data_IF_181512809905
#
_entry.id   IF_181512809905
#
_cell.length_a   1.000
_cell.length_b   1.000
_cell.length_c   1.000
_cell.angle_alpha   90.00
_cell.angle_beta   90.00
_cell.angle_gamma   90.00
#
_symmetry.space_group_name_H-M   'P 1'
#
loop_
_entity.id
_entity.type
_entity.pdbx_description
1 polymer ?
#
# COMPACT_ATOMS: atom_id res chain seq x y z
N UNK A 1 1.53 13.50 18.49
CA UNK A 1 0.13 13.72 17.86
C UNK A 1 -0.25 14.07 16.44
N UNK A 2 -0.77 13.85 15.75
CA UNK A 2 -1.49 13.53 14.60
C UNK A 2 0.07 13.69 13.09
N UNK A 3 1.05 12.81 14.07
CA UNK A 3 2.02 12.24 13.25
C UNK A 3 1.48 11.45 11.76
N UNK A 4 0.83 10.41 11.99
CA UNK A 4 0.52 9.48 10.79
C UNK A 4 -0.86 10.46 9.81
N UNK A 5 -1.81 11.50 10.33
CA UNK A 5 -2.34 12.25 9.17
C UNK A 5 -1.41 13.18 7.93
N UNK A 6 -0.35 13.59 8.94
CA UNK A 6 0.76 14.32 8.18
C UNK A 6 1.54 13.26 7.16
N UNK A 7 1.94 12.52 7.54
CA UNK A 7 2.74 11.28 6.66
C UNK A 7 1.80 11.03 5.74
N UNK A 8 0.35 10.74 5.80
CA UNK A 8 -0.62 10.12 4.67
C UNK A 8 -0.54 11.60 3.80
N UNK A 9 -0.97 12.53 4.40
CA UNK A 9 -1.28 14.22 3.30
C UNK A 9 0.17 13.86 2.46
N UNK A 10 1.57 13.63 3.17
CA UNK A 10 2.47 13.69 2.44
C UNK A 10 2.61 13.09 1.12
N UNK A 11 2.40 11.40 1.88
CA UNK A 11 2.40 10.65 0.75
C UNK A 11 1.73 10.91 -0.72
N UNK A 12 0.40 11.48 -0.52
CA UNK A 12 -0.66 11.79 -1.62
C UNK A 12 -0.36 13.10 -2.25
N UNK A 13 0.30 13.96 -1.64
CA UNK A 13 0.85 15.35 -2.09
C UNK A 13 1.87 14.58 -3.03
N UNK A 14 2.50 14.19 -2.75
CA UNK A 14 4.10 13.54 -3.17
C UNK A 14 3.77 13.15 -4.49
N UNK A 15 2.66 12.64 -4.93
CA UNK A 15 2.00 11.48 -6.43
C UNK A 15 1.28 12.90 -6.49
N UNK A 16 0.63 14.11 -6.19
CA UNK A 16 -0.27 15.09 -7.07
C UNK A 16 -1.29 14.85 -6.70
N UNK A 17 -1.78 14.05 -5.92
CA UNK A 17 -3.44 13.07 -5.82
C UNK A 17 -3.89 14.50 -4.35
N UNK A 18 -4.99 14.74 -4.94
CA UNK A 18 -5.81 15.60 -3.53
C UNK A 18 -7.00 14.50 -2.80
N UNK A 19 -6.31 14.65 -1.53
CA UNK A 19 -7.59 13.92 -0.47
C UNK A 19 -8.79 14.56 -0.78
N UNK A 20 -9.84 14.21 -0.46
CA UNK A 20 -11.47 14.57 -0.31
C UNK A 20 -10.84 15.57 0.61
N UNK A 21 -12.25 16.06 0.18
CA UNK A 21 -12.32 17.74 1.31
C UNK A 21 -12.32 17.04 2.66
N UNK A 22 -13.05 16.12 3.29
CA UNK A 22 -13.61 15.74 4.60
C UNK A 22 -11.48 15.31 5.18
N UNK A 23 -10.96 14.85 4.53
CA UNK A 23 -9.61 14.43 4.67
C UNK A 23 -8.89 15.78 5.53
N UNK A 24 -8.59 16.83 3.70
CA UNK A 24 -7.79 18.25 3.84
C UNK A 24 -8.90 18.82 5.23
N UNK A 25 -10.37 18.83 5.99
CA UNK A 25 -10.62 19.39 6.93
C UNK A 25 -10.33 18.68 8.36
N UNK A 26 -10.02 17.63 8.08
CA UNK A 26 -9.78 16.74 9.41
C UNK A 26 -7.86 17.24 9.29
N UNK A 27 -6.93 17.18 8.84
CA UNK A 27 -5.94 18.08 8.60
C UNK A 27 -6.04 18.88 9.32
N UNK A 28 -6.81 19.90 8.79
CA UNK A 28 -6.67 21.49 9.31
C UNK A 28 -6.99 21.47 10.44
N UNK A 29 -8.14 20.57 11.04
CA UNK A 29 -8.25 20.20 12.51
C UNK A 29 -6.71 19.63 13.25
N UNK A 30 -6.59 18.85 12.80
CA UNK A 30 -5.15 18.50 13.63
C UNK A 30 -4.19 19.31 13.63
N UNK A 31 -3.87 20.14 12.61
CA UNK A 31 -2.66 21.06 12.34
C UNK A 31 -3.21 22.80 13.33
N UNK A 32 -4.35 22.78 13.29
CA UNK A 32 -4.60 24.10 14.34
C UNK A 32 -4.48 23.47 15.83
N UNK A 33 -5.00 22.15 16.12
CA UNK A 33 -4.92 21.61 17.98
C UNK A 33 -3.48 21.70 17.67
N UNK A 34 -2.86 21.00 16.91
CA UNK A 34 -1.46 21.12 17.28
C UNK A 34 -0.68 22.65 17.32
N UNK A 35 -1.31 23.55 16.62
CA UNK A 35 -0.84 25.19 16.68
C UNK A 35 -0.91 25.48 18.05
N UNK A 36 -1.93 25.52 18.63
CA UNK A 36 -2.55 25.34 19.76
C UNK A 36 -2.06 25.31 20.93
N UNK A 37 -1.12 24.04 20.92
CA UNK A 37 -0.04 23.59 21.50
C UNK A 37 1.50 24.08 21.72
N UNK A 38 1.26 25.36 21.27
CA UNK A 38 3.03 25.74 20.85
C UNK A 38 2.97 26.65 21.85
N UNK A 39 3.99 26.39 22.79
CA UNK A 39 4.16 27.69 24.14
C UNK A 39 5.13 28.46 24.06
N UNK A 40 5.61 29.28 23.16
CA UNK A 40 6.86 29.99 23.56
C UNK A 40 7.73 30.70 24.31
N UNK A 41 6.81 30.85 25.68
CA UNK A 41 6.89 31.28 27.10
C UNK A 41 8.27 31.04 27.88
N UNK A 42 8.96 30.16 28.05
CA UNK A 42 10.02 29.37 28.46
C UNK A 42 11.07 30.74 27.46
N UNK A 43 11.40 30.25 26.54
CA UNK A 43 12.43 30.90 25.14
C UNK A 43 11.84 32.30 25.63
N UNK A 44 10.77 33.10 25.15
CA UNK A 44 10.77 34.51 25.62
C UNK A 44 11.07 34.65 27.02
N UNK A 45 11.47 34.03 27.72
CA UNK A 45 11.61 34.76 29.28
C UNK A 45 13.05 34.17 28.77
N UNK A 46 13.91 33.10 28.43
CA UNK A 46 15.35 33.27 28.17
C UNK A 46 16.10 34.69 27.81
N UNK A 47 14.96 34.46 26.42
CA UNK A 47 15.16 35.98 25.41
C UNK A 47 15.17 36.94 26.14
N UNK A 48 14.54 37.14 26.58
CA UNK A 48 13.97 38.56 27.55
C UNK A 48 15.27 38.95 28.79
N UNK A 49 15.74 38.05 28.94
CA UNK A 49 16.51 38.10 30.20
C UNK A 49 18.19 38.07 29.59
N UNK A 50 18.19 37.84 28.18
CA UNK A 50 19.56 38.16 27.43
C UNK A 50 19.40 39.27 26.44
N UNK A 51 18.47 39.97 26.56
CA UNK A 51 18.25 40.89 25.89
C UNK A 51 18.32 42.43 26.75
N UNK A 52 18.12 41.82 27.78
CA UNK A 52 17.66 43.04 28.79
C UNK A 52 16.02 43.51 29.00
N UNK A 53 15.27 43.49 28.61
CA UNK A 53 13.63 43.24 28.57
C UNK A 53 13.41 42.89 29.97
N UNK A 54 14.54 42.00 30.60
CA UNK A 54 13.81 41.52 31.91
C UNK A 54 14.74 41.75 32.79
N UNK A 55 14.33 42.74 33.91
CA UNK A 55 15.10 43.16 35.15
C UNK A 55 14.69 42.57 36.03
N UNK A 56 15.43 42.85 37.21
CA UNK A 56 15.22 42.33 38.85
C UNK A 56 13.84 43.17 39.14
N UNK A 57 13.56 43.97 38.69
CA UNK A 57 12.31 44.24 38.99
C UNK A 57 10.84 44.11 38.61
N UNK A 58 11.15 43.45 37.27
CA UNK A 58 9.87 42.55 36.42
C UNK A 58 9.95 41.48 35.98
N UNK A 59 11.63 40.76 36.63
CA UNK A 59 10.92 39.21 36.65
C UNK A 59 10.35 37.88 37.59
N UNK A 60 10.04 38.68 38.47
CA UNK A 60 8.69 38.09 39.22
C UNK A 60 7.43 37.95 38.22
N UNK A 61 7.08 38.83 37.95
CA UNK A 61 5.97 39.05 36.97
C UNK A 61 6.04 38.16 35.87
N UNK A 62 7.27 38.57 34.89
CA UNK A 62 7.40 37.69 34.18
C UNK A 62 7.28 36.14 34.39
N UNK A 63 8.21 35.86 35.54
CA UNK A 63 7.75 34.59 35.87
C UNK A 63 6.48 33.88 36.08
N UNK A 64 5.53 34.88 36.63
CA UNK A 64 4.31 34.09 37.02
C UNK A 64 3.69 34.15 35.61
N UNK A 65 3.60 35.36 34.76
CA UNK A 65 3.06 35.00 33.57
C UNK A 65 3.22 33.68 32.80
N UNK A 66 4.38 33.90 32.30
CA UNK A 66 5.19 32.54 31.63
C UNK A 66 4.51 31.17 32.93
N UNK A 67 4.64 31.04 34.02
CA UNK A 67 4.07 29.55 34.84
C UNK A 67 2.52 29.63 34.78
N UNK A 68 1.34 30.43 34.01
CA UNK A 68 0.24 30.69 34.13
C UNK A 68 0.10 30.19 32.52
N UNK A 69 1.16 30.52 31.64
CA UNK A 69 1.23 30.46 30.29
C UNK A 69 1.59 28.64 29.81
N UNK A 70 2.53 28.15 30.73
CA UNK A 70 3.20 26.83 30.26
C UNK A 70 2.04 25.76 30.74
N UNK A 71 1.50 26.41 32.21
CA UNK A 71 -0.18 25.60 32.38
C UNK A 71 -1.50 25.88 32.05
N UNK A 72 -1.31 26.85 31.16
CA UNK A 72 -2.63 27.01 30.22
C UNK A 72 -2.25 25.97 28.81
N UNK A 73 -0.87 26.00 28.03
CA UNK A 73 -0.59 25.27 26.88
C UNK A 73 -0.73 23.40 27.61
N UNK A 74 -0.38 23.11 28.53
CA UNK A 74 -0.71 21.74 29.29
C UNK A 74 -2.35 21.31 29.19
N UNK A 75 -2.87 22.09 29.58
CA UNK A 75 -3.86 21.90 29.84
C UNK A 75 -4.65 21.42 28.40
N UNK A 76 -4.11 22.60 27.36
CA UNK A 76 -4.40 22.80 26.33
C UNK A 76 -4.39 21.44 25.24
N UNK A 77 -2.26 21.07 25.86
CA UNK A 77 -2.22 19.59 25.37
C UNK A 77 -2.92 18.21 25.75
N UNK A 78 -3.15 18.71 26.81
CA UNK A 78 -4.31 17.10 27.34
C UNK A 78 -5.32 17.16 26.36
N UNK A 79 -5.98 18.16 26.37
CA UNK A 79 -7.68 18.46 25.43
C UNK A 79 -6.85 18.42 23.91
N UNK A 80 -6.24 18.50 23.38
CA UNK A 80 -5.61 18.20 21.95
C UNK A 80 -5.70 17.01 21.90
N UNK A 81 -4.69 16.41 22.66
CA UNK A 81 -4.81 14.53 23.06
C UNK A 81 -5.44 14.03 22.96
N UNK A 82 -7.18 14.15 23.64
CA UNK A 82 -8.67 14.03 23.59
C UNK A 82 -9.02 14.20 22.95
N UNK A 83 -8.84 14.80 21.40
CA UNK A 83 -9.67 14.84 20.22
C UNK A 83 -8.93 14.02 19.39
N UNK A 84 -7.96 13.35 19.29
CA UNK A 84 -6.96 13.03 18.75
C UNK A 84 -7.39 11.64 17.93
N UNK A 85 -7.96 11.07 18.22
CA UNK A 85 -9.36 9.63 17.95
C UNK A 85 -9.93 10.33 17.90
N UNK A 86 -10.85 11.31 17.59
CA UNK A 86 -12.27 11.68 16.69
C UNK A 86 -11.71 12.52 15.67
N UNK A 87 -10.52 12.85 15.52
CA UNK A 87 -10.02 13.51 14.43
C UNK A 87 -9.62 12.16 13.29
N UNK A 88 -8.68 11.39 14.19
CA UNK A 88 -8.70 10.24 12.75
C UNK A 88 -9.54 9.63 12.73
N UNK A 89 -10.20 9.41 13.22
CA UNK A 89 -11.81 8.83 12.75
C UNK A 89 -12.75 9.31 12.05
N UNK A 90 -12.35 11.04 11.92
CA UNK A 90 -13.08 11.53 10.61
C UNK A 90 -12.24 11.14 9.36
N UNK A 91 -10.96 11.24 9.50
CA UNK A 91 -9.99 11.15 8.45
C UNK A 91 -10.40 10.03 7.64
N UNK A 92 -9.93 8.88 8.54
CA UNK A 92 -9.46 7.13 7.67
C UNK A 92 -11.09 6.59 7.65
N UNK A 93 -12.38 7.43 8.40
CA UNK A 93 -13.72 7.36 7.68
C UNK A 93 -13.67 7.83 5.98
N UNK A 94 -13.19 9.28 5.76
CA UNK A 94 -13.46 9.64 4.63
C UNK A 94 -12.30 9.23 3.56
N UNK A 95 -11.25 8.39 4.07
CA UNK A 95 -10.37 7.47 3.53
C UNK A 95 -11.17 6.67 2.87
N UNK A 96 -12.05 5.60 3.58
CA UNK A 96 -12.52 4.84 3.29
C UNK A 96 -13.62 5.05 2.36
N UNK A 97 -14.68 6.23 2.60
CA UNK A 97 -15.71 6.48 1.65
C UNK A 97 -15.05 6.67 0.09
N UNK A 98 -13.82 7.38 0.30
CA UNK A 98 -13.34 7.65 -1.50
C UNK A 98 -12.40 6.56 -1.71
N UNK A 99 -11.97 5.67 -1.06
CA UNK A 99 -11.08 4.48 -1.48
C UNK A 99 -10.92 4.31 -2.96
N UNK A 100 -11.97 3.60 -3.36
CA UNK A 100 -12.05 3.28 -4.59
C UNK A 100 -11.53 4.40 -5.83
N UNK A 101 -11.95 5.94 -5.28
CA UNK A 101 -11.62 7.04 -6.06
C UNK A 101 -9.95 7.10 -6.46
N UNK A 102 -9.35 7.39 -4.97
CA UNK A 102 -8.20 7.73 -4.54
C UNK A 102 -7.15 6.16 -5.50
N UNK A 103 -7.50 5.04 -5.21
CA UNK A 103 -6.98 3.73 -6.20
C UNK A 103 -7.30 4.19 -7.72
N UNK A 104 -8.16 4.55 -8.37
CA UNK A 104 -8.36 5.09 -9.35
C UNK A 104 -7.39 6.55 -9.95
N UNK A 105 -7.38 7.69 -8.79
CA UNK A 105 -6.45 8.61 -8.93
C UNK A 105 -4.69 8.11 -9.14
N UNK A 106 -4.60 7.11 -8.52
CA UNK A 106 -3.42 6.44 -8.65
C UNK A 106 -2.68 5.30 -9.42
N UNK A 107 -3.68 4.83 -10.30
CA UNK A 107 -3.57 3.91 -11.76
C UNK A 107 -2.46 4.86 -13.22
N UNK A 108 -2.95 5.56 -13.48
CA UNK A 108 -1.88 6.69 -14.31
C UNK A 108 -0.40 6.36 -13.85
N UNK A 109 0.01 6.99 -12.58
CA UNK A 109 1.34 6.70 -12.21
C UNK A 109 1.99 5.36 -12.13
N UNK A 110 0.92 4.56 -11.32
CA UNK A 110 1.14 3.23 -11.19
C UNK A 110 1.27 2.30 -12.74
N UNK A 111 0.89 2.86 -14.00
CA UNK A 111 0.76 1.60 -14.60
C UNK A 111 1.95 2.41 -15.43
N UNK A 112 2.26 3.50 -15.50
CA UNK A 112 3.36 4.03 -16.31
C UNK A 112 4.47 3.57 -15.53
N UNK A 113 5.15 3.33 -13.93
CA UNK A 113 6.01 2.74 -13.26
C UNK A 113 5.52 1.32 -14.10
N UNK A 114 4.73 0.59 -13.99
CA UNK A 114 4.17 -1.34 -13.86
C UNK A 114 5.27 -1.43 -15.54
N UNK A 115 4.56 -0.53 -16.79
CA UNK A 115 5.08 -0.89 -17.95
C UNK A 115 6.89 -1.14 -17.87
N UNK A 116 6.95 0.08 -17.18
CA UNK A 116 8.62 0.23 -16.70
C UNK A 116 9.48 -1.14 -16.59
N UNK A 117 8.68 -1.68 -15.08
CA UNK A 117 9.15 -2.86 -14.18
C UNK A 117 8.84 -4.07 -14.71
N UNK A 118 7.56 -4.23 -15.97
CA UNK A 118 7.32 -5.12 -16.59
C UNK A 118 8.58 -5.78 -17.62
N UNK A 119 8.84 -4.13 -18.64
CA UNK A 119 9.86 -4.60 -19.53
C UNK A 119 10.96 -4.51 -18.74
N UNK A 120 11.81 -4.22 -17.87
CA UNK A 120 13.00 -4.74 -17.08
C UNK A 120 12.75 -6.56 -16.50
N UNK A 121 11.67 -6.62 -15.76
CA UNK A 121 11.30 -8.15 -15.72
C UNK A 121 11.26 -9.38 -16.16
N UNK A 122 11.20 -8.66 -17.55
CA UNK A 122 11.76 -9.64 -18.84
C UNK A 122 12.83 -9.90 -19.59
N UNK A 123 13.61 -9.06 -19.04
CA UNK A 123 14.99 -8.97 -19.50
C UNK A 123 16.37 -9.53 -18.01
N UNK A 124 15.85 -9.11 -17.05
CA UNK A 124 16.63 -9.64 -15.66
C UNK A 124 16.13 -9.39 -14.27
N UNK A 125 16.48 -10.15 -13.59
CA UNK A 125 16.46 -10.35 -11.91
C UNK A 125 16.49 -9.01 -11.19
N UNK A 126 15.60 -8.60 -10.51
CA UNK A 126 15.83 -7.65 -9.55
C UNK A 126 17.24 -7.38 -8.71
N UNK A 127 18.05 -8.58 -8.78
CA UNK A 127 19.09 -8.58 -8.25
C UNK A 127 20.21 -8.67 -8.90
N UNK A 128 20.35 -8.66 -10.36
CA UNK A 128 20.75 -8.23 -11.62
C UNK A 128 22.35 -7.38 -11.56
N UNK A 129 23.13 -7.74 -11.36
CA UNK A 129 24.33 -6.91 -11.46
C UNK A 129 24.81 -6.52 -13.16
N UNK A 130 25.63 -5.34 -13.06
CA UNK A 130 25.50 -4.16 -13.85
C UNK A 130 25.78 -5.24 -15.66
N UNK A 131 27.14 -6.45 -15.14
CA UNK A 131 27.22 -7.23 -16.01
C UNK A 131 26.44 -8.25 -16.89
N UNK A 132 25.27 -8.35 -16.14
CA UNK A 132 24.21 -9.30 -16.35
C UNK A 132 23.52 -8.42 -17.19
N UNK A 133 23.22 -7.43 -16.57
CA UNK A 133 22.23 -6.06 -17.71
C UNK A 133 23.00 -5.69 -19.06
N UNK A 134 24.27 -5.47 -19.11
CA UNK A 134 25.17 -5.35 -20.37
C UNK A 134 25.14 -6.75 -20.99
N UNK A 135 25.10 -7.84 -20.88
CA UNK A 135 24.63 -8.97 -21.41
C UNK A 135 23.79 -9.59 -22.14
N UNK A 136 22.61 -8.89 -21.18
CA UNK A 136 20.90 -8.96 -22.08
C UNK A 136 20.48 -7.97 -23.23
N UNK A 137 21.82 -7.09 -23.72
CA UNK A 137 21.50 -6.33 -24.73
C UNK A 137 20.76 -4.85 -24.12
N UNK A 138 20.77 -4.13 -25.50
CA UNK A 138 20.68 -2.53 -24.99
C UNK A 138 19.18 -2.59 -24.64
N UNK A 139 18.57 -3.30 -24.97
CA UNK A 139 16.73 -3.21 -24.16
C UNK A 139 16.34 -3.19 -22.68
N UNK A 140 17.91 -4.10 -21.90
CA UNK A 140 17.87 -4.24 -20.53
C UNK A 140 18.14 -2.76 -20.29
N UNK A 141 19.91 -2.58 -20.92
CA UNK A 141 20.45 -1.26 -19.96
C UNK A 141 19.15 -0.06 -20.40
N UNK A 142 18.40 -0.31 -21.47
CA UNK A 142 17.64 1.26 -21.61
C UNK A 142 16.37 0.76 -20.01
N UNK A 143 15.63 -0.11 -19.66
CA UNK A 143 15.20 -0.55 -19.41
C UNK A 143 15.48 -0.91 -17.41
N UNK A 144 16.80 -0.65 -17.43
CA UNK A 144 17.69 -0.52 -16.40
C UNK A 144 17.46 0.98 -15.81
N UNK A 145 18.17 1.70 -17.32
CA UNK A 145 18.15 3.25 -16.72
C UNK A 145 16.96 4.03 -16.24
N UNK A 146 15.74 3.64 -16.20
CA UNK A 146 14.61 4.39 -15.99
C UNK A 146 13.79 3.21 -14.40
N UNK A 147 14.32 2.49 -14.22
CA UNK A 147 13.71 1.42 -13.51
C UNK A 147 13.97 1.75 -11.96
N UNK A 148 14.97 2.56 -11.41
CA UNK A 148 15.28 3.56 -10.16
C UNK A 148 14.46 4.44 -9.95
N UNK A 149 13.57 4.76 -10.55
CA UNK A 149 12.83 6.58 -10.41
C UNK A 149 11.30 5.38 -10.83
N UNK A 150 11.33 4.15 -11.96
CA UNK A 150 10.36 3.82 -11.72
C UNK A 150 9.61 3.26 -10.21
N UNK A 151 10.56 2.19 -9.53
CA UNK A 151 10.75 1.55 -8.17
C UNK A 151 10.80 2.64 -7.29
N UNK A 152 10.85 4.16 -7.41
CA UNK A 152 10.37 4.89 -6.44
C UNK A 152 9.26 5.28 -6.40
N UNK A 153 9.03 5.69 -7.98
CA UNK A 153 7.22 6.23 -7.93
C UNK A 153 6.67 4.87 -7.26
N UNK A 154 6.62 3.43 -7.54
CA UNK A 154 5.93 2.88 -7.19
C UNK A 154 5.84 2.38 -5.78
N UNK A 155 6.76 2.36 -5.26
CA UNK A 155 7.13 2.29 -3.66
C UNK A 155 6.27 3.70 -2.93
N UNK A 156 5.75 5.01 -3.71
CA UNK A 156 4.92 5.64 -2.96
C UNK A 156 3.61 5.17 -3.42
N UNK A 157 3.40 4.67 -4.37
CA UNK A 157 2.01 4.16 -4.94
C UNK A 157 1.20 3.12 -3.94
N UNK A 158 2.32 2.13 -3.72
CA UNK A 158 2.08 0.86 -2.77
C UNK A 158 1.95 1.48 -1.13
N UNK A 159 2.77 2.43 -0.75
CA UNK A 159 2.37 2.95 0.56
C UNK A 159 0.70 3.84 0.48
N UNK A 160 0.81 4.32 -0.38
CA UNK A 160 -0.59 4.95 -0.69
C UNK A 160 -1.63 3.87 -0.51
N UNK A 161 -1.33 2.95 -0.99
CA UNK A 161 -2.29 1.77 -1.61
C UNK A 161 -2.48 1.17 0.10
N UNK A 162 -1.39 0.80 0.39
CA UNK A 162 -1.35 0.47 1.85
C UNK A 162 -2.16 1.02 3.10
N UNK A 163 -2.04 2.16 3.02
CA UNK A 163 -2.86 3.14 3.86
C UNK A 163 -4.76 3.33 3.38
N UNK A 164 -5.02 2.95 2.19
CA UNK A 164 -6.10 2.69 1.68
C UNK A 164 -6.68 1.43 2.11
N UNK A 165 -5.93 0.40 2.27
CA UNK A 165 -6.41 -0.74 2.93
C UNK A 165 -6.46 -0.57 4.40
N UNK A 166 -5.66 -0.56 4.85
CA UNK A 166 -5.51 -0.32 6.23
C UNK A 166 -7.27 0.84 6.56
N UNK A 167 -7.28 1.75 5.78
CA UNK A 167 -8.39 2.57 6.21
C UNK A 167 -10.09 1.69 6.04
N UNK A 168 -9.70 0.85 4.65
CA UNK A 168 -10.76 -0.46 4.50
C UNK A 168 -10.71 -1.16 5.22
N UNK A 169 -10.28 -1.71 6.04
CA UNK A 169 -10.07 -2.79 6.98
C UNK A 169 -9.89 -4.12 5.64
N UNK A 170 -9.14 -3.93 5.12
CA UNK A 170 -8.90 -5.09 3.59
C UNK A 170 -7.62 -5.69 4.28
N UNK A 171 -8.17 -7.05 4.45
CA UNK A 171 -7.81 -8.54 4.43
C UNK A 171 -7.23 -9.21 3.61
N UNK A 172 -7.67 -8.80 2.33
CA UNK A 172 -7.11 -9.39 1.06
C UNK A 172 -5.03 -9.53 0.87
N UNK A 173 -4.85 -10.31 0.44
CA UNK A 173 -3.37 -10.49 0.54
C UNK A 173 -2.99 -9.48 -0.50
N UNK A 174 -1.54 -8.63 0.09
CA UNK A 174 -1.63 -7.18 -0.61
C UNK A 174 -0.83 -7.77 -2.01
N UNK A 175 -0.42 -8.75 -2.36
CA UNK A 175 0.22 -8.94 -3.96
C UNK A 175 -1.50 -8.87 -4.86
N UNK A 176 -2.61 -9.56 -4.65
CA UNK A 176 -3.66 -9.13 -5.20
C UNK A 176 -3.96 -7.60 -5.35
N UNK A 177 -3.43 -6.82 -4.87
CA UNK A 177 -3.42 -5.07 -5.58
C UNK A 177 -2.85 -4.81 -6.81
N UNK A 178 -2.12 -5.79 -7.13
CA UNK A 178 -0.86 -5.44 -8.10
C UNK A 178 -0.72 -6.48 -8.92
N UNK A 179 -1.80 -7.28 -9.02
CA UNK A 179 -2.01 -8.23 -10.22
C UNK A 179 -3.36 -8.30 -11.23
N UNK A 180 -3.38 -8.57 -12.40
CA UNK A 180 -4.51 -9.09 -13.03
C UNK A 180 -4.57 -9.75 -13.64
N UNK A 181 -5.58 -10.46 -14.55
CA UNK A 181 -5.25 -11.49 -15.52
C UNK A 181 -6.33 -12.84 -14.45
N UNK A 182 -6.29 -13.89 -15.58
CA UNK A 182 -7.05 -15.17 -15.57
C UNK A 182 -6.35 -16.32 -14.64
N UNK A 183 -6.39 -16.68 -13.26
CA UNK A 183 -5.56 -16.92 -12.42
C UNK A 183 -5.89 -18.32 -11.98
N UNK A 184 -5.39 -19.59 -11.66
CA UNK A 184 -5.50 -20.61 -10.57
C UNK A 184 -5.32 -20.00 -9.25
N UNK A 185 -5.91 -20.77 -8.39
CA UNK A 185 -5.23 -20.42 -6.71
C UNK A 185 -3.22 -21.04 -6.75
N UNK A 186 -3.26 -21.80 -7.61
CA UNK A 186 -2.12 -22.45 -7.43
C UNK A 186 -1.02 -21.11 -8.24
N UNK A 187 -1.57 -20.32 -9.09
CA UNK A 187 -0.56 -19.48 -9.49
C UNK A 187 -0.55 -18.17 -8.86
N UNK A 188 -1.72 -18.27 -7.98
CA UNK A 188 -1.85 -16.82 -6.91
C UNK A 188 -1.08 -17.24 -5.69
N UNK A 189 -0.94 -18.62 -5.31
CA UNK A 189 0.13 -18.96 -4.29
C UNK A 189 1.35 -18.88 -5.23
N UNK A 190 2.10 -18.85 -6.36
CA UNK A 190 3.40 -18.86 -7.08
C UNK A 190 3.35 -17.26 -6.83
N UNK A 191 2.59 -16.03 -7.02
CA UNK A 191 2.29 -14.94 -6.87
C UNK A 191 2.90 -14.21 -5.31
N UNK A 192 2.10 -14.85 -4.77
CA UNK A 192 2.76 -14.73 -3.03
C UNK A 192 4.01 -14.71 -2.76
N UNK A 193 4.42 -16.47 -3.03
CA UNK A 193 5.95 -16.34 -3.30
C UNK A 193 6.74 -15.49 -3.79
N UNK A 194 6.48 -15.18 -4.74
CA UNK A 194 7.17 -13.81 -5.62
C UNK A 194 7.36 -12.85 -5.06
N UNK A 195 6.01 -12.35 -4.32
CA UNK A 195 6.40 -11.22 -3.68
C UNK A 195 6.71 -11.05 -2.47
N UNK A 196 7.74 -10.27 -2.11
CA UNK A 196 8.56 -10.22 -1.32
C UNK A 196 8.66 -9.27 -0.66
N UNK A 197 7.53 -8.23 -0.64
CA UNK A 197 7.75 -6.86 -0.47
C UNK A 197 8.13 -5.86 -1.38
N UNK A 198 8.09 -4.49 -0.53
CA UNK A 198 8.23 -3.68 -1.34
C UNK A 198 9.60 -3.45 -2.67
N UNK A 199 9.17 -3.07 -3.66
CA UNK A 199 10.60 -2.41 -4.54
C UNK A 199 11.17 -3.64 -5.27
N UNK A 200 11.12 -5.34 -4.82
CA UNK A 200 11.29 -6.26 -5.43
C UNK A 200 10.24 -7.27 -5.83
N UNK A 201 9.09 -7.28 -5.17
CA UNK A 201 8.19 -8.29 -5.08
C UNK A 201 7.10 -7.92 -6.77
N UNK A 202 7.05 -6.71 -6.99
CA UNK A 202 6.49 -6.07 -7.74
C UNK A 202 7.54 -6.65 -9.24
N UNK A 203 8.81 -6.41 -9.23
CA UNK A 203 9.92 -6.60 -9.99
C UNK A 203 10.08 -8.44 -10.44
N UNK A 204 9.42 -9.45 -9.01
CA UNK A 204 9.52 -10.58 -9.08
C UNK A 204 8.04 -11.28 -10.00
N UNK A 205 7.37 -10.14 -9.42
CA UNK A 205 5.70 -11.24 -9.97
C UNK A 205 6.13 -10.77 -11.49
N UNK A 206 6.72 -9.39 -12.30
CA UNK A 206 6.25 -9.33 -13.83
C UNK A 206 7.45 -10.20 -14.13
N UNK A 207 8.62 -10.25 -13.88
CA UNK A 207 9.64 -11.67 -14.51
C UNK A 207 8.95 -13.03 -14.07
N UNK A 208 7.90 -13.30 -13.23
CA UNK A 208 7.35 -14.41 -12.91
C UNK A 208 5.67 -14.76 -13.85
N UNK A 209 5.79 -13.38 -15.23
CA UNK A 209 4.60 -13.12 -16.43
C UNK A 209 3.28 -12.73 -15.25
N UNK A 210 3.21 -12.69 -14.31
CA UNK A 210 2.17 -11.56 -13.90
C UNK A 210 1.84 -9.92 -14.51
N UNK A 211 0.65 -10.25 -14.52
CA UNK A 211 0.48 -8.68 -15.51
C UNK A 211 0.41 -7.59 -14.35
N UNK A 212 0.84 -6.76 -14.21
CA UNK A 212 0.95 -5.98 -13.03
C UNK A 212 -0.47 -4.73 -13.01
N UNK A 213 -1.02 -4.62 -11.95
CA UNK A 213 -2.23 -3.78 -12.04
C UNK A 213 -2.60 -3.24 -11.08
N UNK A 214 -2.94 -1.94 -10.73
CA UNK A 214 -3.54 -1.37 -9.27
C UNK A 214 -5.30 -1.57 -9.34
N UNK A 215 -5.53 -2.66 -8.04
CA UNK A 215 -6.51 -2.90 -7.62
C UNK A 215 -7.06 -1.69 -6.35
N UNK A 216 -8.55 -2.02 -7.02
CA UNK A 216 -9.25 -1.91 -5.85
C UNK A 216 -9.69 -3.17 -4.72
N UNK A 217 -10.14 -2.68 -3.77
CA UNK A 217 -10.48 -4.31 -2.64
C UNK A 217 -11.42 -5.23 -3.53
N UNK A 218 -12.27 -4.21 -3.70
CA UNK A 218 -13.49 -5.33 -4.56
C UNK A 218 -12.83 -5.94 -6.06
N UNK A 219 -12.03 -5.60 -6.84
CA UNK A 219 -10.91 -6.05 -7.86
C UNK A 219 -9.83 -7.33 -7.32
N UNK A 220 -9.56 -7.24 -5.85
CA UNK A 220 -8.71 -7.66 -5.38
C UNK A 220 -9.54 -8.78 -4.74
N UNK A 221 -10.59 -8.99 -4.39
CA UNK A 221 -11.42 -10.11 -4.03
C UNK A 221 -12.18 -10.63 -5.25
N UNK A 222 -12.89 -10.28 -5.53
CA UNK A 222 -12.97 -11.01 -7.32
C UNK A 222 -11.78 -11.55 -7.83
N UNK A 223 -10.77 -11.01 -8.16
CA UNK A 223 -9.37 -12.06 -8.43
C UNK A 223 -9.49 -13.19 -7.55
N UNK A 224 -9.26 -13.50 -6.36
CA UNK A 224 -9.22 -14.33 -5.16
C UNK A 224 -10.32 -15.53 -5.88
N UNK A 225 -11.54 -14.80 -5.61
CA UNK A 225 -12.88 -15.68 -6.07
C UNK A 225 -12.51 -16.25 -7.39
N UNK A 226 -12.52 -15.92 -8.27
CA UNK A 226 -12.04 -16.10 -9.69
C UNK A 226 -11.16 -17.39 -9.47
N UNK A 227 -10.15 -17.31 -8.92
CA UNK A 227 -9.16 -17.94 -9.07
C UNK A 227 -9.61 -19.84 -8.28
N UNK A 228 -10.67 -19.09 -6.96
CA UNK A 228 -10.76 -20.15 -6.26
C UNK A 228 -12.23 -21.17 -6.69
N UNK A 229 -12.88 -20.67 -7.97
CA UNK A 229 -13.43 -21.43 -8.79
C UNK A 229 -13.02 -21.79 -9.88
N UNK A 230 -12.19 -21.38 -10.10
CA UNK A 230 -11.56 -22.00 -11.77
C UNK A 230 -10.77 -23.56 -11.63
N UNK A 231 -10.41 -22.90 -10.18
CA UNK A 231 -9.63 -24.14 -9.02
C UNK A 231 -10.64 -25.43 -8.85
N UNK A 232 -11.48 -25.17 -8.62
CA UNK A 232 -12.85 -25.96 -8.22
C UNK A 232 -13.81 -26.43 -9.60
N UNK A 233 -13.67 -25.80 -10.87
CA UNK A 233 -13.74 -26.37 -11.75
C UNK A 233 -13.52 -27.46 -12.38
N UNK A 234 -11.76 -26.88 -12.57
CA UNK A 234 -10.85 -27.89 -12.97
C UNK A 234 -10.26 -28.86 -11.95
N UNK A 235 -10.52 -29.25 -10.66
CA UNK A 235 -10.81 -30.50 -10.26
C UNK A 235 -11.82 -31.11 -10.40
N UNK A 236 -12.72 -30.38 -10.58
CA UNK A 236 -14.00 -31.30 -10.72
C UNK A 236 -14.14 -32.30 -12.34
N UNK A 237 -13.73 -31.48 -13.20
CA UNK A 237 -12.89 -31.99 -14.67
C UNK A 237 -12.33 -32.93 -14.40
N UNK A 238 -11.38 -33.04 -13.77
CA UNK A 238 -10.32 -34.17 -13.50
C UNK A 238 -10.56 -35.19 -13.28
N UNK A 239 -11.78 -35.20 -12.23
CA UNK A 239 -11.81 -36.02 -11.15
C UNK A 239 -13.29 -36.90 -11.88
N UNK A 240 -14.06 -36.35 -13.11
CA UNK A 240 -15.11 -36.70 -14.05
C UNK A 240 -14.36 -37.35 -15.00
N UNK A 241 -13.19 -37.09 -15.61
CA UNK A 241 -12.41 -37.84 -16.37
C UNK A 241 -11.65 -38.84 -15.48
N UNK A 242 -10.76 -39.01 -14.67
CA UNK A 242 -10.68 -39.77 -14.21
C UNK A 242 -11.60 -41.17 -13.78
N UNK A 243 -12.62 -40.72 -13.51
CA UNK A 243 -14.15 -41.46 -13.38
C UNK A 243 -14.46 -41.87 -14.62
N UNK A 244 -14.42 -41.60 -15.45
CA UNK A 244 -14.85 -42.06 -17.09
C UNK A 244 -13.73 -43.40 -17.58
N UNK A 245 -12.38 -42.34 -17.15
CA UNK A 245 -11.42 -43.72 -18.06
C UNK A 245 -11.53 -44.98 -16.82
N UNK A 246 -11.85 -44.83 -15.79
CA UNK A 246 -11.87 -46.27 -14.74
C UNK A 246 -13.29 -46.90 -15.37
N UNK A 247 -14.13 -46.50 -15.60
CA UNK A 247 -15.33 -46.80 -16.64
C UNK A 247 -15.34 -47.63 -17.75
N UNK A 248 -14.12 -46.56 -18.58
CA UNK A 248 -13.73 -47.71 -20.04
C UNK A 248 -12.75 -49.03 -20.27
N UNK A 249 -12.31 -48.48 -18.33
CA UNK A 249 -10.79 -49.93 -18.19
C UNK A 249 -11.63 -51.21 -17.75
N UNK A 250 -12.58 -50.76 -16.68
CA UNK A 250 -13.59 -51.70 -16.15
C UNK A 250 -14.35 -52.15 -17.95
N UNK A 251 -14.71 -51.61 -18.67
CA UNK A 251 -15.74 -52.14 -19.53
C UNK A 251 -14.83 -52.88 -20.50
N UNK A 252 -13.92 -52.59 -20.77
CA UNK A 252 -12.99 -53.33 -21.47
C UNK A 252 -12.52 -54.94 -20.90
N UNK A 253 -11.83 -54.83 -19.55
CA UNK A 253 -11.45 -55.69 -18.83
C UNK A 253 -12.61 -56.89 -19.09
N UNK A 254 -14.21 -56.36 -18.72
CA UNK A 254 -15.09 -57.05 -18.68
C UNK A 254 -14.97 -58.29 -20.35
N UNK A 255 -15.05 -57.31 -21.29
CA UNK A 255 -15.10 -58.06 -22.67
C UNK A 255 -14.26 -58.68 -23.25
N UNK A 256 -12.90 -57.96 -22.68
CA UNK A 256 -12.16 -59.07 -22.59
C UNK A 256 -12.19 -60.43 -21.83
N UNK A 257 -12.58 -60.92 -20.46
CA UNK A 257 -12.84 -61.95 -19.38
C UNK A 257 -14.20 -62.83 -20.55
N UNK A 258 -14.82 -61.95 -21.02
CA UNK A 258 -16.17 -62.67 -21.77
C UNK A 258 -15.33 -63.22 -23.43
N UNK A 259 -14.58 -62.82 -23.82
CA UNK A 259 -13.75 -63.43 -24.86
C UNK A 259 -12.98 -64.74 -24.50
N UNK A 260 -12.44 -64.44 -23.95
CA UNK A 260 -11.45 -65.60 -23.23
C UNK A 260 -12.50 -66.92 -22.35
N UNK A 261 -13.78 -66.98 -22.26
CA UNK A 261 -14.56 -67.62 -21.29
C UNK A 261 -15.37 -68.72 -22.91
N UNK A 262 -15.24 -68.20 -23.90
CA UNK A 262 -15.36 -68.52 -25.37
C UNK A 262 -14.74 -69.69 -25.84
#
# INVERSE_FOLDING_TARGET
MFAEIRRIDRTFAGLGIDLPKECQDASALANAALAATNTPAIQDLHDGILSGTITPKNIAAKLTDSAISIMAAERIHTAAEGTQSAVNDIYFSALKAHADKLVAALRPAFDEAAAIIQTAGKHFAADANERDILNAGMEAVNAWHNLAAAKATMMQITNARAVIAEAERDNTSPYLHYITGQHTQAELWQAEAEYTGVGHGLHNLARAGFTLHLNTKAEAQKLADTARTRTEQAQARAEAARIAESKQDSSLAFEMAARAAQ
#
